data_IF_483539756515
#
_entry.id   IF_483539756515
#
_cell.length_a   1.000
_cell.length_b   1.000
_cell.length_c   1.000
_cell.angle_alpha   90.00
_cell.angle_beta   90.00
_cell.angle_gamma   90.00
#
_symmetry.space_group_name_H-M   'P 1'
#
loop_
_entity.id
_entity.type
_entity.pdbx_description
1 polymer ?
#
# COMPACT_ATOMS: atom_id res chain seq x y z
N UNK A 1 -28.86 6.01 22.92
CA UNK A 1 -29.08 4.77 21.55
C UNK A 1 -27.51 4.81 21.57
N UNK A 2 -27.25 3.78 21.44
CA UNK A 2 -25.60 3.04 21.56
C UNK A 2 -25.48 3.65 19.61
N UNK A 3 -24.30 4.44 20.02
CA UNK A 3 -23.78 5.12 18.16
C UNK A 3 -23.15 3.79 17.56
N UNK A 4 -23.06 4.01 16.19
CA UNK A 4 -23.22 2.41 15.41
C UNK A 4 -21.80 2.75 14.43
N UNK A 5 -21.04 2.12 14.20
CA UNK A 5 -19.99 1.76 13.43
C UNK A 5 -20.81 1.88 12.15
N UNK A 6 -19.89 3.21 11.25
CA UNK A 6 -20.47 3.26 9.96
C UNK A 6 -19.34 2.88 8.89
N UNK A 7 -19.68 1.73 8.06
CA UNK A 7 -19.03 1.63 6.82
C UNK A 7 -19.34 2.35 5.80
N UNK A 8 -18.47 3.20 4.97
CA UNK A 8 -18.39 4.00 3.67
C UNK A 8 -17.78 3.22 2.89
N UNK A 9 -19.00 3.19 1.83
CA UNK A 9 -19.05 2.45 0.46
C UNK A 9 -19.11 4.10 -0.78
N UNK A 10 -18.84 3.28 -1.88
CA UNK A 10 -19.08 4.08 -2.81
C UNK A 10 -19.63 3.38 -4.47
N UNK A 11 -20.84 4.39 -4.86
CA UNK A 11 -20.61 3.33 -6.02
C UNK A 11 -20.08 3.20 -7.08
N UNK A 12 -20.03 1.97 -7.77
CA UNK A 12 -18.74 1.97 -8.92
C UNK A 12 -17.34 1.56 -8.29
N UNK A 13 -16.85 1.38 -9.19
CA UNK A 13 -14.94 0.74 -9.08
C UNK A 13 -15.31 -0.90 -9.51
N UNK A 14 -13.91 -1.00 -9.30
CA UNK A 14 -13.91 -2.83 -10.19
C UNK A 14 -13.61 -4.02 -8.90
N UNK A 15 -13.81 -3.16 -7.52
CA UNK A 15 -13.83 -3.92 -6.37
C UNK A 15 -15.55 -4.24 -5.88
N UNK A 16 -16.37 -4.05 -6.33
CA UNK A 16 -18.11 -4.21 -5.90
C UNK A 16 -18.31 -5.29 -7.16
N UNK A 17 -19.74 -5.58 -5.91
CA UNK A 17 -20.61 -6.11 -6.36
C UNK A 17 -22.05 -5.47 -7.31
N UNK A 18 -22.60 -6.31 -7.63
CA UNK A 18 -24.08 -5.20 -8.36
C UNK A 18 -24.85 -4.69 -7.39
N UNK A 19 -24.61 -4.81 -6.29
CA UNK A 19 -25.37 -4.37 -5.07
C UNK A 19 -24.49 -2.67 -4.49
N UNK A 20 -23.09 -2.66 -5.35
CA UNK A 20 -22.93 -1.29 -4.50
C UNK A 20 -21.66 -2.12 -3.99
N UNK A 21 -21.51 -2.86 -3.16
CA UNK A 21 -20.55 -3.45 -1.87
C UNK A 21 -19.55 -3.99 -2.31
N UNK A 22 -18.51 -3.93 -1.70
CA UNK A 22 -17.65 -5.19 -1.60
C UNK A 22 -18.17 -6.19 -0.66
N UNK A 23 -17.60 -7.85 -1.44
CA UNK A 23 -17.99 -8.43 -1.02
C UNK A 23 -17.80 -8.73 0.67
N UNK A 24 -17.06 -8.53 0.54
CA UNK A 24 -16.39 -8.73 2.60
C UNK A 24 -17.12 -7.55 3.62
N UNK A 25 -18.14 -6.15 2.91
CA UNK A 25 -18.62 -5.31 3.84
C UNK A 25 -20.22 -5.72 4.33
N UNK A 26 -20.48 -6.34 3.82
CA UNK A 26 -21.91 -6.81 4.31
C UNK A 26 -21.49 -8.14 5.57
N UNK A 27 -20.79 -9.08 5.29
CA UNK A 27 -20.60 -10.08 6.61
C UNK A 27 -19.66 -9.10 8.05
N UNK A 28 -18.79 -8.04 7.62
CA UNK A 28 -18.51 -7.37 8.82
C UNK A 28 -19.30 -6.78 9.58
N UNK A 29 -20.55 -6.03 8.83
CA UNK A 29 -21.48 -5.50 9.17
C UNK A 29 -22.40 -6.21 10.02
N UNK A 30 -22.65 -7.55 9.18
CA UNK A 30 -23.87 -8.69 10.68
C UNK A 30 -22.86 -9.17 11.11
N UNK A 31 -21.62 -9.19 11.18
CA UNK A 31 -20.67 -10.16 12.21
C UNK A 31 -20.59 -9.11 13.86
N UNK A 32 -20.82 -7.72 13.34
CA UNK A 32 -20.81 -6.46 14.64
C UNK A 32 -22.38 -6.93 15.05
N UNK A 33 -23.41 -7.13 14.10
CA UNK A 33 -24.72 -7.08 14.68
C UNK A 33 -24.95 -8.05 15.62
N UNK A 34 -24.20 -9.56 15.17
CA UNK A 34 -24.54 -10.67 15.73
C UNK A 34 -23.67 -10.17 17.27
N UNK A 35 -22.92 -9.42 17.54
CA UNK A 35 -21.99 -9.38 18.60
C UNK A 35 -22.51 -8.08 19.42
N UNK A 36 -24.04 -7.28 19.12
CA UNK A 36 -25.09 -6.29 20.13
C UNK A 36 -24.26 -4.88 19.36
N UNK A 37 -23.55 -4.96 18.55
CA UNK A 37 -22.78 -3.50 17.94
C UNK A 37 -23.58 -2.92 16.73
N UNK A 38 -24.22 -2.23 16.95
CA UNK A 38 -24.98 -1.48 15.56
C UNK A 38 -24.21 -1.00 14.46
N UNK A 39 -24.42 -1.37 12.94
CA UNK A 39 -23.61 -1.05 12.12
C UNK A 39 -24.72 -0.93 11.01
N UNK A 40 -23.88 0.20 10.04
CA UNK A 40 -24.87 0.50 8.72
C UNK A 40 -24.03 0.86 7.53
N UNK A 41 -24.27 0.17 6.53
CA UNK A 41 -23.37 1.13 5.27
C UNK A 41 -23.79 2.36 4.88
N UNK A 42 -23.38 3.32 4.44
CA UNK A 42 -23.65 4.65 4.40
C UNK A 42 -22.54 4.97 2.78
N UNK A 43 -23.30 5.61 2.00
CA UNK A 43 -22.92 5.51 0.21
C UNK A 43 -22.58 7.14 0.06
N UNK A 44 -20.75 7.07 -0.23
CA UNK A 44 -20.66 8.58 0.07
C UNK A 44 -21.03 9.22 -1.10
N UNK A 45 -21.53 10.53 -1.43
CA UNK A 45 -21.56 11.24 -2.40
C UNK A 45 -21.26 12.81 -1.83
N UNK A 46 -20.65 12.90 -2.73
CA UNK A 46 -19.49 14.60 -2.59
C UNK A 46 -21.38 15.24 -2.30
N UNK A 47 -22.12 15.56 -3.25
CA UNK A 47 -23.26 16.53 -3.31
C UNK A 47 -23.74 16.48 -1.51
N UNK A 48 -24.11 15.21 -0.84
CA UNK A 48 -24.32 15.35 0.51
C UNK A 48 -23.27 14.94 1.29
N UNK A 49 -21.94 15.55 1.18
CA UNK A 49 -21.01 15.54 2.18
C UNK A 49 -21.24 16.26 3.57
N UNK A 50 -21.74 17.29 3.60
CA UNK A 50 -22.20 17.94 4.69
C UNK A 50 -23.73 17.09 5.86
N UNK A 51 -24.78 16.55 4.90
CA UNK A 51 -25.28 15.48 5.45
C UNK A 51 -24.94 14.01 5.82
N UNK A 52 -24.05 13.72 5.35
CA UNK A 52 -22.98 12.71 5.41
C UNK A 52 -22.40 12.45 7.22
N UNK A 53 -21.60 13.68 7.15
CA UNK A 53 -20.67 14.37 7.86
C UNK A 53 -21.71 14.54 9.33
N UNK A 54 -22.70 15.38 9.53
CA UNK A 54 -23.55 15.73 10.14
C UNK A 54 -24.15 14.59 10.93
N UNK A 55 -24.47 13.08 10.28
CA UNK A 55 -25.28 12.55 10.27
C UNK A 55 -24.35 11.30 11.17
N UNK A 56 -23.09 11.54 10.56
CA UNK A 56 -22.52 10.51 11.10
C UNK A 56 -21.61 10.93 12.35
N UNK A 57 -21.32 12.39 12.68
CA UNK A 57 -21.03 12.59 14.05
C UNK A 57 -21.83 12.89 15.09
N UNK A 58 -23.36 12.49 14.71
CA UNK A 58 -23.89 12.76 15.95
C UNK A 58 -24.36 10.83 15.93
N UNK A 59 -24.64 10.09 15.20
CA UNK A 59 -24.59 8.83 15.32
C UNK A 59 -23.81 7.56 15.20
N UNK A 60 -22.34 8.27 14.87
CA UNK A 60 -21.43 7.19 14.94
C UNK A 60 -20.37 7.56 15.92
N UNK A 61 -19.91 6.20 16.47
CA UNK A 61 -18.94 5.59 17.18
C UNK A 61 -17.67 5.56 16.35
N UNK A 62 -17.55 4.84 15.87
CA UNK A 62 -16.79 4.73 14.45
C UNK A 62 -16.84 4.55 13.07
N UNK A 63 -15.96 4.52 12.40
CA UNK A 63 -16.18 4.62 10.54
C UNK A 63 -14.79 3.49 10.16
N UNK A 64 -15.32 2.45 9.13
CA UNK A 64 -14.70 1.83 8.71
C UNK A 64 -14.94 2.48 6.81
N UNK A 65 -13.73 3.36 6.37
CA UNK A 65 -13.68 3.18 5.14
C UNK A 65 -13.88 1.63 3.93
N UNK A 66 -14.48 1.59 3.10
CA UNK A 66 -14.45 0.91 2.35
C UNK A 66 -13.88 0.91 1.01
N UNK A 67 -14.02 2.20 1.04
CA UNK A 67 -13.83 3.26 -0.69
C UNK A 67 -12.56 3.11 -0.82
N UNK A 68 -11.51 2.80 -2.31
CA UNK A 68 -10.62 2.57 -2.84
C UNK A 68 -10.33 4.31 -2.86
N UNK A 69 -9.82 4.83 -2.71
CA UNK A 69 -9.60 6.39 -2.81
C UNK A 69 -9.53 6.95 -4.22
N UNK A 70 -8.72 6.14 -5.04
CA UNK A 70 -8.19 6.04 -6.23
C UNK A 70 -9.53 6.16 -7.43
N UNK A 71 -10.64 5.51 -6.83
CA UNK A 71 -12.17 5.50 -7.26
C UNK A 71 -12.77 6.57 -7.16
N UNK A 72 -12.48 7.84 -6.25
CA UNK A 72 -13.31 8.89 -6.13
C UNK A 72 -12.80 9.91 -7.16
N UNK A 73 -13.38 10.84 -7.66
CA UNK A 73 -13.27 12.30 -8.67
C UNK A 73 -12.47 13.35 -7.11
N UNK A 74 -13.09 13.07 -6.39
CA UNK A 74 -12.73 14.45 -5.14
C UNK A 74 -12.37 13.53 -3.86
N UNK A 75 -11.60 13.01 -4.62
CA UNK A 75 -11.01 12.40 -3.07
C UNK A 75 -10.33 12.87 -2.06
N UNK A 76 -9.88 14.43 -2.11
CA UNK A 76 -9.24 15.99 -0.94
C UNK A 76 -10.23 15.66 -0.19
N UNK A 77 -11.72 16.23 -0.52
CA UNK A 77 -13.01 16.32 0.27
C UNK A 77 -13.55 15.06 0.70
N UNK A 78 -13.31 14.13 0.32
CA UNK A 78 -13.71 13.00 1.19
C UNK A 78 -12.56 12.68 2.08
N UNK A 79 -11.11 12.74 2.28
CA UNK A 79 -10.13 12.95 3.60
C UNK A 79 -10.44 14.27 4.46
N UNK A 80 -11.06 15.14 3.82
CA UNK A 80 -11.36 16.23 4.73
C UNK A 80 -12.29 15.86 5.48
N UNK A 81 -13.73 15.42 4.93
CA UNK A 81 -14.77 14.89 5.92
C UNK A 81 -14.19 13.84 6.92
N UNK A 82 -13.46 12.85 6.42
CA UNK A 82 -12.70 11.95 7.66
C UNK A 82 -11.77 12.77 8.39
N UNK A 83 -11.03 13.42 8.62
CA UNK A 83 -10.60 14.41 9.36
C UNK A 83 -11.43 15.30 9.89
N UNK A 84 -12.44 15.73 9.49
CA UNK A 84 -13.42 16.35 10.22
C UNK A 84 -14.42 15.60 11.30
N UNK A 85 -14.43 14.39 11.00
CA UNK A 85 -15.49 13.49 11.70
C UNK A 85 -14.40 12.87 12.78
N UNK A 86 -12.61 12.54 12.53
CA UNK A 86 -12.05 12.31 13.57
C UNK A 86 -11.86 13.75 14.94
N UNK A 87 -11.60 14.54 13.91
CA UNK A 87 -11.86 15.88 15.45
C UNK A 87 -12.94 15.79 15.90
N UNK A 88 -14.03 15.69 15.37
CA UNK A 88 -15.34 15.65 16.59
C UNK A 88 -15.43 14.35 17.09
N UNK A 89 -14.65 13.50 17.50
CA UNK A 89 -14.26 12.24 18.55
C UNK A 89 -14.67 10.73 17.36
N UNK A 90 -15.12 10.76 16.22
CA UNK A 90 -15.95 9.83 15.81
C UNK A 90 -14.23 8.96 15.48
N UNK A 91 -13.94 7.46 15.52
CA UNK A 91 -12.90 7.06 15.69
C UNK A 91 -12.66 6.36 14.06
N UNK A 92 -11.50 6.82 13.72
CA UNK A 92 -10.98 6.15 12.17
C UNK A 92 -10.50 5.11 12.20
N UNK A 93 -11.27 4.29 11.79
CA UNK A 93 -10.49 2.84 11.18
C UNK A 93 -10.12 2.91 9.47
N UNK A 94 -9.18 3.45 9.16
CA UNK A 94 -7.87 3.69 9.51
C UNK A 94 -8.46 5.61 9.60
N UNK A 95 -7.74 6.19 10.92
CA UNK A 95 -7.69 7.91 10.46
C UNK A 95 -6.85 7.93 8.81
N UNK A 96 -7.68 8.95 8.11
CA UNK A 96 -7.37 9.42 6.92
C UNK A 96 -6.24 9.63 6.84
N UNK A 97 -5.18 10.21 7.51
CA UNK A 97 -3.57 10.62 7.87
C UNK A 97 -2.40 9.28 7.65
N UNK A 98 -3.33 8.57 8.14
CA UNK A 98 -2.69 6.66 8.55
C UNK A 98 -2.90 6.27 7.04
N UNK A 99 -4.16 6.43 6.71
CA UNK A 99 -4.45 5.95 5.15
C UNK A 99 -3.35 6.78 4.22
N UNK A 100 -2.92 7.94 3.78
CA UNK A 100 -1.96 8.39 3.22
C UNK A 100 -0.85 7.96 3.35
N UNK A 101 -0.20 7.84 5.04
CA UNK A 101 0.91 7.88 5.20
C UNK A 101 1.72 6.49 5.24
N UNK A 102 0.18 5.47 5.03
CA UNK A 102 0.63 3.93 5.13
C UNK A 102 0.92 3.40 3.31
N UNK A 103 -0.08 4.18 2.58
CA UNK A 103 -0.56 3.62 1.55
C UNK A 103 0.20 4.52 0.19
N UNK A 104 0.75 5.20 0.68
CA UNK A 104 1.92 6.36 -0.15
C UNK A 104 3.07 5.16 -0.68
N UNK A 105 3.51 5.13 -1.75
CA UNK A 105 4.85 4.90 -2.11
C UNK A 105 6.20 5.33 -1.06
N UNK A 106 6.00 6.38 -1.14
CA UNK A 106 6.85 7.34 -0.03
C UNK A 106 7.05 6.39 1.53
N UNK A 107 6.30 5.74 1.99
CA UNK A 107 6.65 5.26 2.61
C UNK A 107 7.80 4.19 2.70
N UNK A 108 8.41 3.85 1.76
CA UNK A 108 9.29 3.35 1.54
C UNK A 108 10.42 4.12 1.80
N UNK A 109 10.78 5.58 1.24
CA UNK A 109 12.14 6.54 1.47
C UNK A 109 11.66 6.96 3.17
N UNK A 110 10.91 6.94 3.51
CA UNK A 110 10.67 7.09 5.23
C UNK A 110 10.75 5.79 6.04
N UNK A 111 11.13 4.54 5.34
CA UNK A 111 11.22 3.50 6.27
C UNK A 111 12.97 3.05 6.02
N UNK A 112 13.58 3.38 5.36
CA UNK A 112 15.07 3.68 5.18
C UNK A 112 16.14 3.60 6.20
N UNK A 113 15.79 4.49 7.53
CA UNK A 113 16.69 3.82 8.98
C UNK A 113 15.90 2.45 9.75
N UNK A 114 15.53 1.45 8.96
CA UNK A 114 14.99 0.15 9.48
C UNK A 114 15.34 -0.71 8.39
N UNK A 115 15.82 -2.15 9.04
CA UNK A 115 15.70 -2.87 8.34
C UNK A 115 15.43 -3.14 6.98
N UNK A 116 13.85 -2.87 6.67
CA UNK A 116 13.02 -3.23 6.10
C UNK A 116 13.16 -2.75 4.64
N UNK A 117 13.68 -1.81 4.46
CA UNK A 117 13.94 -0.81 3.32
C UNK A 117 15.52 -0.94 3.11
N UNK A 118 16.27 -0.47 1.88
CA UNK A 118 17.66 -0.28 1.56
C UNK A 118 17.50 0.78 1.77
N UNK A 119 19.01 1.17 2.32
CA UNK A 119 19.32 2.62 2.04
C UNK A 119 19.22 3.74 1.50
N UNK A 120 19.93 2.76 0.14
CA UNK A 120 19.65 3.81 -1.04
C UNK A 120 18.64 3.55 -1.69
N UNK A 121 17.46 3.72 -1.22
CA UNK A 121 15.87 3.73 -1.59
C UNK A 121 16.11 5.73 -1.86
N UNK A 122 15.65 6.01 -2.68
CA UNK A 122 15.83 7.38 -2.82
C UNK A 122 13.34 7.93 -3.17
N UNK A 123 13.35 8.97 -2.70
CA UNK A 123 11.91 9.59 -3.46
C UNK A 123 12.62 10.56 -4.12
N UNK A 124 11.72 10.85 -5.47
CA UNK A 124 11.72 11.82 -6.09
C UNK A 124 10.56 12.73 -6.33
N UNK A 125 10.69 14.18 -5.57
CA UNK A 125 9.68 14.85 -5.31
C UNK A 125 9.77 16.06 -6.65
N UNK A 126 10.60 16.49 -6.67
CA UNK A 126 11.33 17.23 -8.18
C UNK A 126 12.00 16.42 -9.25
N UNK A 127 11.78 17.05 -10.54
CA UNK A 127 12.32 16.28 -11.72
C UNK A 127 13.69 16.50 -11.98
N UNK A 128 14.11 18.11 -11.35
CA UNK A 128 15.43 18.12 -10.78
C UNK A 128 16.22 17.01 -9.88
N UNK A 129 15.63 16.57 -8.74
CA UNK A 129 16.29 15.64 -7.76
C UNK A 129 16.36 14.63 -9.11
N UNK A 130 15.08 13.95 -9.26
CA UNK A 130 15.21 12.40 -10.16
C UNK A 130 16.54 13.12 -10.94
N UNK A 131 16.50 14.07 -11.89
CA UNK A 131 17.64 14.40 -13.20
C UNK A 131 18.99 14.62 -12.53
N UNK A 132 19.38 14.39 -11.21
CA UNK A 132 20.67 14.59 -10.57
C UNK A 132 20.93 13.35 -10.28
N UNK A 133 19.99 12.57 -9.21
CA UNK A 133 20.20 11.23 -8.70
C UNK A 133 20.05 9.74 -9.15
N UNK A 134 19.55 9.92 -10.37
CA UNK A 134 18.52 8.48 -11.00
C UNK A 134 19.81 8.02 -11.55
N UNK A 135 20.93 8.59 -12.58
CA UNK A 135 21.86 8.11 -12.83
C UNK A 135 22.87 7.52 -12.49
N UNK A 136 22.83 8.22 -11.18
CA UNK A 136 24.01 7.72 -10.34
C UNK A 136 23.59 6.63 -9.74
N UNK A 137 22.33 6.39 -9.41
CA UNK A 137 21.74 5.28 -8.55
C UNK A 137 21.84 3.66 -9.58
N UNK A 138 21.34 3.96 -10.77
CA UNK A 138 21.88 3.76 -12.25
C UNK A 138 22.81 2.56 -12.25
N UNK A 139 23.54 3.47 -11.80
CA UNK A 139 25.21 3.02 -12.15
C UNK A 139 26.22 2.04 -11.43
N UNK A 140 25.12 1.77 -10.09
CA UNK A 140 25.02 0.54 -8.94
C UNK A 140 24.91 -0.62 -9.08
N UNK A 141 23.45 -0.30 -10.21
CA UNK A 141 23.00 -1.60 -9.81
C UNK A 141 21.34 -1.39 -10.68
N UNK A 142 20.74 -2.71 -11.39
CA UNK A 142 19.42 -2.16 -11.84
C UNK A 142 18.74 -1.76 -10.79
N UNK A 143 17.12 -0.62 -11.10
CA UNK A 143 16.74 0.08 -10.43
C UNK A 143 15.17 -0.37 -10.73
N UNK A 144 13.99 -0.14 -9.89
CA UNK A 144 12.85 -0.07 -9.83
C UNK A 144 12.06 1.40 -9.79
N UNK A 145 11.81 1.60 -10.44
CA UNK A 145 11.54 3.02 -10.35
C UNK A 145 9.71 2.96 -10.16
N UNK A 146 9.35 3.73 -9.04
CA UNK A 146 7.83 3.17 -8.76
C UNK A 146 6.83 4.66 -8.64
N UNK A 147 5.53 4.80 -9.59
CA UNK A 147 5.19 6.23 -9.28
C UNK A 147 4.10 6.13 -7.67
N UNK A 148 3.71 7.22 -7.79
CA UNK A 148 3.00 7.43 -6.41
C UNK A 148 1.94 6.39 -6.42
N UNK A 149 1.13 6.84 -7.50
CA UNK A 149 -0.13 6.57 -7.65
C UNK A 149 -0.31 5.88 -8.70
N UNK A 150 -0.37 4.42 -8.61
CA UNK A 150 -0.80 3.28 -10.01
C UNK A 150 -0.86 2.40 -9.18
N UNK A 151 -2.09 1.46 -9.69
CA UNK A 151 -2.59 -0.09 -9.82
C UNK A 151 -2.24 -1.06 -10.34
N UNK A 152 -2.03 -1.70 -9.77
CA UNK A 152 -1.71 -3.11 -10.47
C UNK A 152 -0.19 -3.62 -11.46
N UNK A 153 0.89 -2.57 -10.89
CA UNK A 153 2.08 -2.90 -11.43
C UNK A 153 2.07 -1.42 -12.55
N UNK A 154 0.98 -0.46 -12.65
CA UNK A 154 1.03 0.54 -13.60
C UNK A 154 2.35 1.24 -13.23
N UNK A 155 3.07 2.00 -14.00
CA UNK A 155 4.32 2.93 -13.59
C UNK A 155 5.47 2.65 -12.77
N UNK A 156 5.07 1.27 -12.25
CA UNK A 156 6.29 0.67 -11.80
C UNK A 156 7.25 -0.19 -13.00
N UNK A 157 8.66 0.21 -13.20
CA UNK A 157 9.55 -0.02 -14.00
C UNK A 157 11.02 -0.19 -13.23
N UNK A 158 11.18 -1.58 -13.96
CA UNK A 158 12.64 -2.50 -13.70
C UNK A 158 13.55 -1.79 -14.64
N UNK A 159 14.42 -0.69 -14.65
CA UNK A 159 15.49 -0.21 -15.60
C UNK A 159 16.93 -1.08 -15.34
N UNK A 160 17.40 -1.32 -16.58
CA UNK A 160 18.86 -1.81 -16.39
C UNK A 160 19.65 -1.45 -17.95
N UNK A 161 20.50 -1.23 -17.79
CA UNK A 161 21.79 -0.80 -19.15
C UNK A 161 21.95 -1.89 -19.87
N UNK A 162 21.60 -1.78 -21.08
CA UNK A 162 21.85 -2.79 -21.87
C UNK A 162 23.54 -2.90 -22.50
N UNK A 163 24.11 -2.23 -21.68
CA UNK A 163 25.56 -2.56 -21.91
C UNK A 163 26.32 -2.32 -20.30
N UNK A 164 27.20 -2.68 -19.93
CA UNK A 164 27.99 -2.48 -18.94
C UNK A 164 28.41 -0.82 -18.91
N UNK A 165 28.51 -0.35 -18.03
CA UNK A 165 29.22 1.13 -17.57
C UNK A 165 31.07 0.45 -17.86
N UNK A 166 31.78 1.65 -18.92
CA UNK A 166 33.17 1.28 -18.63
C UNK A 166 33.27 1.59 -16.94
N UNK A 167 34.34 0.83 -16.85
CA UNK A 167 35.16 1.09 -15.87
C UNK A 167 35.64 2.90 -15.10
N UNK A 168 34.99 2.96 -14.15
CA UNK A 168 35.14 4.40 -12.87
C UNK A 168 34.67 5.42 -13.34
N UNK A 169 32.89 5.16 -14.66
CA UNK A 169 31.92 5.38 -14.43
C UNK A 169 30.89 5.47 -13.41
N UNK A 170 30.74 6.93 -12.68
CA UNK A 170 29.91 6.50 -11.58
C UNK A 170 28.68 7.30 -11.24
N UNK A 171 28.26 7.61 -12.81
CA UNK A 171 27.21 8.33 -13.45
C UNK A 171 26.34 7.24 -14.62
N UNK A 172 25.20 7.07 -15.26
CA UNK A 172 25.43 6.81 -16.19
C UNK A 172 24.78 7.43 -17.22
N UNK A 173 25.31 7.50 -18.36
CA UNK A 173 25.54 9.06 -19.50
C UNK A 173 24.17 8.82 -19.83
N UNK A 174 23.43 10.12 -20.51
CA UNK A 174 22.02 9.98 -20.81
C UNK A 174 21.65 9.84 -22.02
N UNK A 175 22.74 9.20 -22.97
CA UNK A 175 22.62 8.61 -24.27
C UNK A 175 23.04 6.93 -23.84
N UNK A 176 23.52 6.55 -23.09
CA UNK A 176 23.45 5.15 -22.70
C UNK A 176 21.83 4.85 -22.68
N UNK A 177 21.80 2.97 -23.72
CA UNK A 177 20.83 2.24 -23.71
C UNK A 177 20.33 1.82 -22.47
N UNK A 178 19.08 1.58 -22.12
CA UNK A 178 18.75 0.95 -21.18
C UNK A 178 17.30 0.36 -21.91
N UNK A 179 17.13 -0.81 -20.88
CA UNK A 179 16.32 -1.70 -20.90
C UNK A 179 15.29 -2.04 -19.91
N UNK A 180 14.40 -1.24 -20.07
CA UNK A 180 13.21 -1.22 -18.92
C UNK A 180 11.79 -2.18 -19.75
N UNK A 181 11.42 -2.57 -18.24
CA UNK A 181 10.16 -3.36 -18.02
C UNK A 181 9.28 -3.19 -17.34
N UNK A 182 7.76 -2.69 -17.53
CA UNK A 182 6.88 -2.52 -16.91
C UNK A 182 6.50 -3.56 -16.19
N UNK A 183 5.95 -3.87 -14.50
CA UNK A 183 5.22 -4.18 -14.31
C UNK A 183 3.79 -4.52 -14.96
N UNK A 184 3.18 -3.50 -14.96
CA UNK A 184 1.89 -3.70 -15.36
C UNK A 184 1.38 -5.37 -16.61
N UNK A 185 2.28 -5.64 -17.25
CA UNK A 185 2.02 -6.52 -18.26
C UNK A 185 3.50 -7.71 -18.80
N UNK A 186 4.93 -6.51 -18.27
CA UNK A 186 6.27 -7.15 -18.41
C UNK A 186 6.06 -6.84 -19.42
N UNK A 187 5.98 -5.97 -20.29
CA UNK A 187 6.56 -5.48 -21.64
C UNK A 187 7.76 -4.64 -21.19
N UNK A 188 8.38 -5.00 -22.11
CA UNK A 188 9.70 -4.89 -22.81
C UNK A 188 10.22 -3.05 -23.37
N UNK A 189 10.59 -1.94 -23.26
CA UNK A 189 10.75 -0.88 -24.39
C UNK A 189 12.41 -0.37 -24.13
N UNK A 190 13.20 -0.20 -24.66
CA UNK A 190 14.05 0.04 -24.99
C UNK A 190 14.21 1.69 -24.94
N UNK A 191 15.37 2.25 -24.33
CA UNK A 191 15.08 3.63 -24.65
C UNK A 191 16.94 4.48 -24.46
N UNK A 192 17.28 5.54 -24.66
CA UNK A 192 18.17 6.26 -23.80
C UNK A 192 17.71 7.10 -22.60
N UNK A 193 18.78 6.73 -21.95
CA UNK A 193 18.26 7.28 -20.43
C UNK A 193 17.60 8.60 -20.84
N UNK A 194 18.08 9.40 -20.96
CA UNK A 194 17.46 11.19 -20.92
C UNK A 194 16.05 10.60 -21.17
N UNK A 195 15.60 9.88 -22.55
CA UNK A 195 14.34 10.02 -22.96
C UNK A 195 13.46 9.47 -21.97
N UNK A 196 13.74 8.47 -21.63
CA UNK A 196 13.51 8.00 -20.38
C UNK A 196 12.70 8.30 -19.12
N UNK A 197 14.04 9.47 -18.70
CA UNK A 197 13.58 9.87 -17.81
C UNK A 197 13.01 10.83 -17.70
N UNK A 198 12.92 11.99 -19.05
CA UNK A 198 11.91 12.83 -19.39
C UNK A 198 10.33 12.19 -19.59
N UNK A 199 10.32 10.90 -20.37
CA UNK A 199 9.30 10.40 -19.95
C UNK A 199 8.58 10.55 -18.76
N UNK A 200 9.47 10.02 -17.47
CA UNK A 200 8.79 9.56 -16.37
C UNK A 200 9.04 10.72 -14.93
N UNK A 201 8.90 12.31 -16.14
CA UNK A 201 8.33 14.10 -15.66
C UNK A 201 6.80 13.56 -14.80
N UNK A 202 6.24 12.46 -15.80
CA UNK A 202 4.42 12.48 -15.88
C UNK A 202 3.91 12.09 -14.11
N UNK A 203 5.30 11.31 -14.05
CA UNK A 203 5.04 10.80 -12.41
C UNK A 203 5.24 11.66 -11.27
N UNK A 204 6.18 12.75 -11.36
CA UNK A 204 6.50 13.80 -10.31
C UNK A 204 5.62 14.75 -10.62
N UNK A 205 4.93 15.16 -11.99
CA UNK A 205 4.04 15.94 -12.07
C UNK A 205 3.13 15.94 -11.34
N UNK A 206 2.06 17.10 -10.63
CA UNK A 206 0.93 17.12 -10.24
C UNK A 206 0.83 16.86 -8.59
N UNK A 207 -0.49 16.71 -8.07
CA UNK A 207 -1.02 16.57 -7.06
C UNK A 207 -0.48 15.69 -6.60
N UNK A 208 0.22 15.34 -5.42
CA UNK A 208 0.81 14.15 -5.12
C UNK A 208 1.86 13.22 -5.63
N UNK A 209 2.46 13.89 -6.82
CA UNK A 209 3.43 13.41 -7.84
C UNK A 209 4.92 13.29 -7.08
N UNK A 210 5.26 11.81 -6.67
CA UNK A 210 6.62 11.59 -6.81
C UNK A 210 6.67 10.31 -7.69
N UNK A 211 8.22 9.84 -7.69
CA UNK A 211 8.88 8.91 -7.63
C UNK A 211 9.94 8.16 -7.04
N UNK A 212 9.19 7.04 -6.54
CA UNK A 212 10.65 5.83 -6.00
C UNK A 212 11.47 5.55 -6.67
N UNK A 213 12.75 5.29 -6.55
CA UNK A 213 14.07 4.91 -7.10
C UNK A 213 14.55 3.84 -5.92
N UNK A 214 14.11 2.33 -6.19
CA UNK A 214 14.65 1.26 -5.75
C UNK A 214 15.37 0.07 -6.29
N UNK A 215 16.41 0.01 -5.41
CA UNK A 215 17.33 -1.55 -6.13
C UNK A 215 16.38 -2.54 -6.75
N UNK A 216 16.61 -3.11 -7.80
CA UNK A 216 15.98 -4.21 -7.98
C UNK A 216 16.44 -5.55 -7.29
N UNK A 217 15.56 -6.50 -6.84
CA UNK A 217 15.92 -7.60 -5.69
C UNK A 217 15.33 -8.62 -6.86
N UNK A 218 16.68 -9.67 -7.02
CA UNK A 218 16.72 -10.94 -8.26
C UNK A 218 16.01 -11.68 -8.02
N UNK A 219 15.37 -11.75 -6.17
CA UNK A 219 14.56 -13.04 -5.79
C UNK A 219 13.71 -12.30 -5.58
N UNK A 220 12.57 -11.31 -6.26
CA UNK A 220 11.42 -11.19 -6.64
C UNK A 220 11.07 -12.53 -7.50
N UNK A 221 11.35 -13.23 -8.26
CA UNK A 221 11.25 -14.67 -8.81
C UNK A 221 10.77 -15.27 -8.09
N UNK A 222 11.53 -15.84 -6.85
CA UNK A 222 11.04 -16.31 -5.95
C UNK A 222 9.30 -15.95 -5.19
N UNK A 223 9.10 -14.60 -5.44
CA UNK A 223 7.58 -14.53 -4.92
C UNK A 223 8.16 -13.13 -4.12
N UNK A 224 6.43 -12.38 -3.93
CA UNK A 224 6.36 -11.52 -3.22
C UNK A 224 5.27 -12.09 -2.02
N UNK A 225 5.75 -11.92 -0.59
CA UNK A 225 4.76 -12.03 0.24
C UNK A 225 4.02 -10.80 1.03
N UNK A 226 2.94 -11.09 0.66
CA UNK A 226 2.20 -10.68 1.17
C UNK A 226 1.87 -10.46 2.61
N UNK A 227 2.21 -9.89 3.93
CA UNK A 227 0.93 -9.99 5.30
C UNK A 227 0.11 -9.29 5.03
N UNK A 228 -1.40 -10.09 5.37
CA UNK A 228 -2.15 -9.78 5.66
C UNK A 228 -2.90 -9.31 6.93
N UNK A 229 -2.89 -7.77 7.24
CA UNK A 229 -2.73 -7.21 9.11
C UNK A 229 -3.97 -7.39 9.30
N UNK A 230 -4.11 -7.78 10.66
CA UNK A 230 -5.29 -7.11 11.30
C UNK A 230 -4.98 -6.08 12.30
N UNK A 231 -4.75 -5.06 12.82
CA UNK A 231 -4.19 -4.01 13.32
C UNK A 231 -2.68 -4.86 13.16
N UNK A 232 -2.40 -5.15 14.41
CA UNK A 232 -1.01 -5.49 14.92
C UNK A 232 -0.63 -7.24 14.48
N UNK A 233 -1.78 -7.98 13.92
CA UNK A 233 -1.66 -9.28 13.84
C UNK A 233 -1.71 -9.69 12.26
N UNK A 234 -0.62 -10.28 12.36
CA UNK A 234 -0.72 -11.26 10.61
C UNK A 234 -1.76 -12.56 11.09
N UNK A 235 -2.55 -12.51 10.12
CA UNK A 235 -3.77 -13.63 10.00
C UNK A 235 -3.48 -14.50 8.94
N UNK A 236 -3.16 -13.67 7.54
CA UNK A 236 -3.10 -14.54 6.27
C UNK A 236 -1.76 -14.18 5.76
N UNK A 237 -1.07 -15.56 4.88
CA UNK A 237 0.11 -14.55 3.89
C UNK A 237 -0.13 -15.17 2.42
N UNK A 238 -0.36 -14.30 1.96
CA UNK A 238 -0.05 -14.04 0.22
C UNK A 238 1.11 -14.57 -0.52
N UNK A 239 1.81 -15.99 -0.89
CA UNK A 239 2.76 -15.61 -1.34
C UNK A 239 2.35 -15.84 -3.35
N UNK A 240 2.86 -14.53 -4.16
CA UNK A 240 2.77 -13.87 -5.57
C UNK A 240 4.02 -14.48 -5.99
N UNK A 241 3.88 -15.53 -6.46
CA UNK A 241 5.13 -15.82 -7.48
C UNK A 241 4.69 -15.32 -9.02
N UNK A 242 5.86 -14.43 -9.64
CA UNK A 242 5.66 -14.17 -10.98
C UNK A 242 5.51 -14.90 -12.05
N UNK A 243 4.96 -14.87 -13.36
CA UNK A 243 5.44 -15.45 -14.40
C UNK A 243 6.68 -15.87 -14.62
N UNK A 244 7.14 -17.50 -14.79
CA UNK A 244 7.99 -17.81 -15.50
C UNK A 244 8.83 -17.43 -16.58
N UNK A 245 8.82 -16.52 -16.78
CA UNK A 245 9.25 -16.06 -18.18
C UNK A 245 10.11 -14.61 -17.73
N UNK A 246 11.16 -14.43 -19.03
CA UNK A 246 12.25 -13.81 -19.15
C UNK A 246 11.75 -12.42 -18.47
N UNK A 247 12.54 -11.94 -17.92
CA UNK A 247 12.52 -10.31 -17.42
C UNK A 247 11.01 -10.24 -16.49
N UNK A 248 9.84 -11.53 -16.79
CA UNK A 248 8.61 -11.14 -15.68
C UNK A 248 9.55 -10.86 -13.75
N UNK A 249 8.87 -10.04 -13.55
CA UNK A 249 8.85 -9.56 -12.13
C UNK A 249 7.76 -9.12 -11.66
N UNK A 250 6.27 -8.93 -12.55
CA UNK A 250 5.13 -8.20 -11.72
C UNK A 250 4.49 -9.86 -10.69
N UNK A 251 3.93 -9.29 -9.06
CA UNK A 251 3.21 -10.48 -8.99
C UNK A 251 2.04 -10.41 -9.07
N UNK A 252 1.42 -9.83 -10.32
CA UNK A 252 -0.15 -9.22 -10.08
C UNK A 252 -0.96 -10.80 -11.13
N UNK A 253 -1.89 -10.72 -10.28
CA UNK A 253 -2.36 -12.04 -11.59
C UNK A 253 -2.94 -11.64 -13.05
N UNK A 254 -3.02 -10.60 -13.54
CA UNK A 254 -3.29 -10.55 -14.68
C UNK A 254 -2.19 -10.39 -15.28
N UNK A 255 -0.59 -10.50 -14.87
CA UNK A 255 0.59 -10.84 -15.45
C UNK A 255 0.62 -12.11 -15.37
N UNK A 256 -0.07 -13.20 -14.88
CA UNK A 256 0.27 -14.57 -15.35
C UNK A 256 1.17 -14.91 -13.48
N UNK A 257 1.05 -13.60 -12.09
CA UNK A 257 1.25 -14.58 -11.53
C UNK A 257 0.85 -15.73 -11.17
N UNK A 258 1.25 -16.81 -10.34
CA UNK A 258 0.49 -17.73 -9.47
C UNK A 258 0.58 -17.66 -7.89
N UNK A 259 -0.92 -17.23 -7.13
CA UNK A 259 -0.93 -17.03 -5.78
C UNK A 259 -1.32 -18.67 -4.98
N UNK A 260 -0.44 -18.82 -3.71
CA UNK A 260 -0.57 -19.47 -2.68
C UNK A 260 -0.83 -18.53 -1.14
N UNK A 261 -1.85 -19.19 -0.65
CA UNK A 261 -1.92 -18.95 0.50
C UNK A 261 -1.30 -20.34 1.97
N UNK A 262 -0.68 -19.17 2.28
CA UNK A 262 0.01 -19.63 3.49
C UNK A 262 -0.57 -19.06 4.86
N UNK A 263 0.26 -19.89 6.00
CA UNK A 263 -0.57 -19.23 7.16
C UNK A 263 0.82 -18.13 7.77
N UNK A 264 0.70 -17.23 8.67
CA UNK A 264 1.58 -16.65 9.77
C UNK A 264 3.04 -17.30 10.43
N UNK A 265 2.73 -18.69 10.46
CA UNK A 265 3.22 -19.75 11.37
C UNK A 265 4.59 -20.16 10.22
N UNK A 266 4.50 -20.24 8.81
CA UNK A 266 4.93 -21.01 7.55
C UNK A 266 6.25 -20.03 7.63
N UNK A 267 5.35 -18.37 7.96
CA UNK A 267 6.57 -17.34 7.67
C UNK A 267 7.34 -16.71 8.60
N UNK A 268 7.68 -17.66 10.16
CA UNK A 268 8.27 -16.56 11.17
C UNK A 268 8.86 -15.79 11.60
N UNK A 269 10.26 -16.26 10.25
CA UNK A 269 11.24 -15.03 10.51
C UNK A 269 10.53 -13.92 10.12
N UNK A 270 9.79 -13.32 8.73
CA UNK A 270 9.50 -12.38 8.14
C UNK A 270 8.39 -11.72 9.53
N UNK A 271 7.88 -12.73 9.95
CA UNK A 271 6.49 -11.68 11.29
C UNK A 271 7.11 -11.55 11.96
N UNK A 272 8.25 -11.85 12.54
CA UNK A 272 9.16 -11.70 14.03
C UNK A 272 9.49 -10.51 13.54
N UNK A 273 10.49 -10.31 12.26
CA UNK A 273 11.31 -9.54 12.36
C UNK A 273 10.38 -8.56 11.49
N UNK A 274 9.46 -8.23 11.18
CA UNK A 274 8.20 -7.18 11.10
C UNK A 274 7.97 -6.50 12.20
N UNK A 275 7.32 -7.41 12.91
CA UNK A 275 6.15 -6.96 14.35
C UNK A 275 7.34 -6.71 15.21
N UNK A 276 8.47 -6.82 15.24
CA UNK A 276 9.74 -5.81 16.08
C UNK A 276 9.75 -4.61 15.70
N UNK A 277 9.55 -4.38 14.53
CA UNK A 277 9.85 -2.90 13.80
C UNK A 277 8.83 -2.41 13.89
N UNK A 278 7.54 -3.30 14.08
CA UNK A 278 6.20 -2.13 13.76
C UNK A 278 6.14 -1.22 14.65
N UNK A 279 6.52 -0.99 15.75
CA UNK A 279 6.82 0.44 16.56
C UNK A 279 7.31 1.41 16.22
N UNK A 280 8.50 1.39 15.40
CA UNK A 280 9.28 2.22 15.38
C UNK A 280 8.89 2.64 13.28
N UNK A 281 8.14 1.88 12.43
CA UNK A 281 7.58 2.09 11.74
C UNK A 281 5.88 3.32 12.03
N UNK A 282 4.88 2.61 13.14
CA UNK A 282 4.46 3.18 13.79
C UNK A 282 4.45 4.81 13.49
N UNK A 283 5.77 5.05 14.32
CA UNK A 283 6.40 6.31 15.14
C UNK A 283 6.99 6.91 13.81
N UNK A 284 7.37 6.54 12.86
CA UNK A 284 7.76 7.18 11.76
C UNK A 284 7.36 7.40 10.70
N UNK A 285 5.82 6.96 10.48
CA UNK A 285 4.45 7.03 9.81
C UNK A 285 3.48 8.01 10.66
N UNK A 286 4.25 8.57 11.25
CA UNK A 286 3.20 9.90 12.03
C UNK A 286 2.51 9.21 13.28
N UNK A 287 2.55 8.48 14.09
CA UNK A 287 2.29 7.68 14.76
C UNK A 287 0.67 8.14 15.45
N UNK A 288 -0.06 7.95 14.10
CA UNK A 288 -1.30 7.29 14.23
C UNK A 288 -1.58 5.82 14.39
N UNK A 289 -3.09 5.32 15.11
CA UNK A 289 -3.45 4.15 15.19
C UNK A 289 -3.16 3.06 13.74
N UNK A 290 -2.42 2.04 14.04
CA UNK A 290 -2.71 1.02 13.02
C UNK A 290 -3.55 0.62 12.15
N UNK A 291 -4.10 0.55 10.93
CA UNK A 291 -5.34 0.49 9.97
C UNK A 291 -6.00 -1.02 10.38
N UNK A 292 -6.83 -0.94 10.43
CA UNK A 292 -7.55 -1.86 11.00
C UNK A 292 -7.44 -3.12 10.25
N UNK A 293 -7.68 -2.74 8.88
CA UNK A 293 -7.04 -4.14 7.67
C UNK A 293 -6.16 -3.51 6.86
N UNK A 294 -4.92 -3.77 6.61
CA UNK A 294 -3.86 -3.57 5.80
C UNK A 294 -2.42 -5.04 5.71
N UNK A 295 -2.27 -4.26 4.62
CA UNK A 295 -1.36 -5.46 3.97
C UNK A 295 0.44 -4.49 4.21
N UNK A 296 1.01 -5.48 4.34
CA UNK A 296 2.61 -5.12 4.04
C UNK A 296 3.24 -6.03 2.70
N UNK A 297 3.99 -5.85 1.87
CA UNK A 297 4.38 -6.76 0.99
C UNK A 297 5.70 -6.97 0.52
N UNK A 298 6.39 -8.28 0.84
CA UNK A 298 8.19 -8.47 1.09
C UNK A 298 8.58 -9.08 0.04
N UNK A 299 9.58 -8.70 -0.50
CA UNK A 299 10.86 -9.26 -1.01
C UNK A 299 11.77 -10.44 -0.75
N UNK A 300 11.60 -11.55 -1.08
CA UNK A 300 12.96 -11.74 -0.50
C UNK A 300 14.30 -11.45 -0.93
N UNK A 301 15.77 -11.22 -0.06
CA UNK A 301 16.96 -10.89 -0.40
C UNK A 301 17.27 -11.79 0.79
N UNK A 302 19.13 -11.69 0.37
CA UNK A 302 20.01 -12.28 0.98
C UNK A 302 21.01 -10.78 1.75
N UNK A 303 20.95 -11.18 3.34
CA UNK A 303 22.22 -9.95 3.86
C UNK A 303 23.52 -10.53 3.34
N UNK A 304 24.65 -9.56 3.69
CA UNK A 304 26.33 -10.13 3.47
C UNK A 304 26.51 -11.01 4.06
N UNK A 305 25.96 -11.56 5.36
CA UNK A 305 25.90 -13.21 5.68
C UNK A 305 25.31 -14.11 5.08
N UNK A 306 24.79 -13.89 3.76
CA UNK A 306 23.93 -14.77 2.97
C UNK A 306 22.86 -15.49 3.11
N UNK A 307 22.17 -15.15 4.53
CA UNK A 307 21.28 -15.29 5.09
C UNK A 307 19.91 -14.44 4.55
N UNK A 308 18.87 -15.67 4.74
CA UNK A 308 17.24 -14.82 4.23
C UNK A 308 17.01 -13.33 4.72
N UNK A 309 16.75 -12.40 4.06
CA UNK A 309 16.25 -10.82 4.70
C UNK A 309 14.98 -10.85 3.75
N UNK A 310 14.63 -9.61 4.57
CA UNK A 310 12.56 -9.58 4.14
C UNK A 310 12.64 -8.25 3.59
N UNK A 311 12.47 -7.60 2.54
CA UNK A 311 12.68 -6.00 1.46
C UNK A 311 11.31 -5.99 1.38
N UNK A 312 10.36 -4.78 1.86
CA UNK A 312 9.48 -3.91 2.28
C UNK A 312 9.45 -3.69 0.71
N UNK A 313 8.61 -3.93 0.18
CA UNK A 313 8.31 -3.36 -1.46
C UNK A 313 6.76 -2.91 -1.57
N UNK A 314 5.52 -2.71 -0.91
CA UNK A 314 4.73 -1.70 -0.57
C UNK A 314 4.04 -1.94 0.68
N UNK A 315 3.27 -0.87 0.91
CA UNK A 315 2.22 -1.38 2.15
C UNK A 315 0.38 -0.94 1.17
N UNK A 316 -0.16 -1.42 1.70
CA UNK A 316 -1.84 -1.05 1.28
C UNK A 316 -2.00 -0.93 2.76
N UNK A 317 -2.97 0.42 2.48
CA UNK A 317 -4.11 0.27 3.74
C UNK A 317 -5.44 1.39 3.46
N UNK A 318 -5.59 1.24 1.97
CA UNK A 318 -6.78 2.09 1.58
C UNK A 318 -8.19 0.96 1.18
N UNK A 319 -8.99 0.40 1.68
CA UNK A 319 -9.80 -0.39 0.97
C UNK A 319 -9.18 -2.09 0.94
N UNK A 320 -8.49 -2.47 1.64
CA UNK A 320 -7.55 -3.93 1.42
C UNK A 320 -8.66 -4.61 1.74
N UNK A 321 -9.42 -5.92 0.67
CA UNK A 321 -10.39 -6.52 0.89
C UNK A 321 -9.58 -8.41 0.96
N UNK A 322 -10.71 -9.22 1.64
CA UNK A 322 -10.47 -10.56 1.88
C UNK A 322 -11.64 -11.34 1.23
N UNK A 323 -11.93 -11.08 -0.02
CA UNK A 323 -12.88 -11.35 -0.10
C UNK A 323 -13.17 -12.99 -0.62
N UNK A 324 -12.06 -13.56 -0.42
CA UNK A 324 -11.51 -14.93 -0.54
C UNK A 324 -11.88 -16.11 0.29
N UNK A 325 -11.76 -15.37 1.76
CA UNK A 325 -11.91 -15.70 3.40
C UNK A 325 -12.90 -15.01 3.63
N UNK A 326 -14.21 -15.02 3.80
CA UNK A 326 -14.80 -14.43 4.19
C UNK A 326 -15.44 -14.32 5.79
N UNK A 327 -15.13 -15.59 6.42
CA UNK A 327 -14.96 -15.86 7.66
C UNK A 327 -14.22 -14.58 8.75
N UNK A 328 -13.25 -14.14 8.07
CA UNK A 328 -12.12 -13.34 8.92
C UNK A 328 -13.28 -11.97 8.90
N UNK A 329 -14.26 -11.90 8.45
CA UNK A 329 -15.42 -10.55 9.07
C UNK A 329 -15.72 -10.99 10.68
N UNK A 330 -15.48 -11.97 11.01
CA UNK A 330 -16.15 -12.28 12.67
C UNK A 330 -14.96 -11.44 13.40
N UNK A 331 -13.50 -11.77 12.82
CA UNK A 331 -12.53 -11.39 13.77
C UNK A 331 -12.28 -10.34 13.49
N UNK A 332 -12.42 -9.46 12.43
CA UNK A 332 -12.64 -8.14 12.37
C UNK A 332 -13.45 -7.25 13.29
N UNK A 333 -14.60 -7.96 13.27
CA UNK A 333 -15.85 -6.95 14.17
C UNK A 333 -15.36 -7.27 15.71
N UNK A 334 -14.48 -8.49 16.37
CA UNK A 334 -14.03 -8.15 17.36
C UNK A 334 -12.97 -7.28 17.24
N UNK A 335 -12.71 -6.63 16.35
CA UNK A 335 -10.83 -5.94 16.51
C UNK A 335 -11.61 -4.64 16.69
N UNK A 336 -12.99 -4.57 15.95
CA UNK A 336 -13.87 -3.13 15.92
C UNK A 336 -14.41 -2.81 17.01
N UNK A 337 -14.82 -4.10 17.71
CA UNK A 337 -15.05 -3.79 19.40
C UNK A 337 -14.01 -3.22 19.93
N UNK A 338 -12.91 -3.73 20.12
CA UNK A 338 -12.11 -3.58 21.03
C UNK A 338 -11.06 -2.79 20.58
N UNK A 339 -11.51 -1.66 19.36
CA UNK A 339 -10.79 -0.38 19.49
C UNK A 339 -11.48 0.36 19.90
N UNK A 340 -13.20 0.21 19.77
CA UNK A 340 -14.30 0.99 20.25
C UNK A 340 -14.29 1.05 22.06
N UNK A 341 -13.74 0.04 22.62
CA UNK A 341 -13.68 -0.29 24.07
C UNK A 341 -12.33 0.24 24.33
N UNK A 342 -11.49 0.76 23.77
CA UNK A 342 -9.92 0.98 24.09
C UNK A 342 -10.25 2.39 23.65
N UNK A 343 -10.49 3.30 22.76
CA UNK A 343 -10.88 4.66 23.18
C UNK A 343 -11.80 5.11 23.77
N UNK A 344 -12.55 4.25 24.95
CA UNK A 344 -14.01 4.82 25.70
C UNK A 344 -12.59 4.94 27.04
N UNK A 345 -11.51 4.06 27.01
CA UNK A 345 -10.97 4.28 28.46
C UNK A 345 -9.59 5.64 28.37
N UNK A 346 -9.63 6.14 27.47
CA UNK A 346 -8.43 6.78 27.64
C UNK A 346 -9.19 8.34 27.68
N UNK A 347 -8.98 9.23 29.05
CA UNK A 347 -9.58 10.25 29.72
C UNK A 347 -9.29 11.27 28.31
N UNK A 348 -10.95 12.18 28.50
CA UNK A 348 -10.31 13.32 27.39
C UNK A 348 -9.50 14.29 27.40
#
# INVERSE_FOLDING_TARGET
MNKKVIFFEVQGGTDKGPDGYRLDTMPMVNALKQRGQDAQVMFFDITKKDEIFDYVKENGVAYVSRINPGNLEHEEEYFEMLRELCAAGVIGMPHPDAMIGYGSKDVLSKLVSTNLVPDDTFAYYTIEAFKAQFPTSLALTERVLKQNRGSTGEGIWRVKLVEPLAAGITEVPLDAKIKCTEAKDNHVEYWELGAFMTFCEQYITGTNGMLIDMRFLPRITEGEIRLFMLRDKPVHVVHKKPADTEDAFSATLFSGAQYRYDKPEDWEQLVQNFLTQLPLVTNLLGNYDLPLIWTADFMLDTNEAGEDCYILGEMNCSCVGFTSELTLAHQVAEEIIACIEEHRTIPA
#
